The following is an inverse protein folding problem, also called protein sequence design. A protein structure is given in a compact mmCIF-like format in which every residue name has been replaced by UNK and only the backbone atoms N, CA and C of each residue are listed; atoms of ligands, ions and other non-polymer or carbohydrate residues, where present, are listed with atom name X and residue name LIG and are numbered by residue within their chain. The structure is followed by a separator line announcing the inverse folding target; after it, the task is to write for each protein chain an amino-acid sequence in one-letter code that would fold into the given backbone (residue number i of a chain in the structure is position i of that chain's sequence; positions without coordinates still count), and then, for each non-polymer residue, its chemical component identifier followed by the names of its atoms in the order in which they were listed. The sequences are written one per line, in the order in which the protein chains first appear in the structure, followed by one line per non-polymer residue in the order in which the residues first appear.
data_IF_332058251303
#
_entry.id   IF_332058251303
#
_cell.length_a   1.000
_cell.length_b   1.000
_cell.length_c   1.000
_cell.angle_alpha   90.00
_cell.angle_beta   90.00
_cell.angle_gamma   90.00
#
_symmetry.space_group_name_H-M   'P 1'
#
loop_
_entity.id
_entity.type
_entity.pdbx_description
1 polymer ?
#
# COMPACT_ATOMS: atom_id res chain seq x y z
N UNK A 1 -35.40 12.20 23.75
CA UNK A 1 -34.52 12.95 23.85
C UNK A 1 -33.37 12.31 22.53
N UNK A 2 -33.21 13.76 21.65
CA UNK A 2 -33.17 13.06 19.95
C UNK A 2 -30.96 12.87 20.92
N UNK A 3 -30.90 10.97 19.76
CA UNK A 3 -29.45 11.18 19.70
C UNK A 3 -28.77 11.67 18.76
N UNK A 4 -28.23 12.87 19.56
CA UNK A 4 -27.39 13.69 18.46
C UNK A 4 -26.25 13.48 18.16
N UNK A 5 -26.31 12.85 16.77
CA UNK A 5 -25.33 12.16 15.43
C UNK A 5 -24.01 13.25 15.71
N UNK A 6 -22.92 13.09 16.65
CA UNK A 6 -21.45 14.24 16.68
C UNK A 6 -20.56 13.85 15.98
N UNK A 7 -19.84 14.47 15.16
CA UNK A 7 -18.70 14.10 14.81
C UNK A 7 -17.69 15.07 15.27
N UNK A 8 -16.82 14.36 15.97
CA UNK A 8 -15.68 15.79 16.28
C UNK A 8 -14.47 16.09 15.66
N UNK A 9 -14.25 17.12 15.15
CA UNK A 9 -13.02 17.70 14.36
C UNK A 9 -11.83 18.54 15.82
N UNK A 10 -10.75 17.17 15.71
CA UNK A 10 -9.79 17.53 16.77
C UNK A 10 -8.77 18.45 15.28
N UNK A 11 -8.14 19.42 15.70
CA UNK A 11 -7.45 19.87 15.18
C UNK A 11 -6.41 21.35 15.71
N UNK A 12 -5.21 21.82 16.15
CA UNK A 12 -4.80 23.18 16.22
C UNK A 12 -4.61 23.84 14.88
N UNK A 13 -5.04 24.12 13.77
CA UNK A 13 -4.83 24.54 12.73
C UNK A 13 -6.26 25.43 12.20
N UNK A 14 -6.69 26.22 12.63
CA UNK A 14 -7.98 27.11 12.24
C UNK A 14 -8.39 26.68 10.72
N UNK A 15 -7.37 27.13 10.03
CA UNK A 15 -7.47 27.13 8.43
C UNK A 15 -7.66 25.46 8.03
N UNK A 16 -7.11 24.47 8.78
CA UNK A 16 -7.47 23.26 8.68
C UNK A 16 -9.02 23.06 9.16
N UNK A 17 -9.83 23.28 10.03
CA UNK A 17 -10.56 23.16 10.75
C UNK A 17 -12.00 23.81 10.17
N UNK A 18 -11.46 25.48 9.31
CA UNK A 18 -12.26 25.87 8.60
C UNK A 18 -12.91 24.82 7.28
N UNK A 19 -11.56 24.19 6.58
CA UNK A 19 -11.54 23.89 5.45
C UNK A 19 -12.05 22.21 5.87
N UNK A 20 -12.16 21.61 6.63
CA UNK A 20 -12.87 20.37 6.97
C UNK A 20 -14.63 20.68 7.30
N UNK A 21 -14.64 21.52 8.25
CA UNK A 21 -16.16 22.16 8.60
C UNK A 21 -16.93 22.29 7.48
N UNK A 22 -16.44 23.10 6.26
CA UNK A 22 -16.65 23.70 5.37
C UNK A 22 -17.49 22.22 4.66
N UNK A 23 -17.04 20.93 4.04
CA UNK A 23 -16.95 20.22 3.47
C UNK A 23 -17.93 19.50 3.66
N UNK A 24 -17.65 19.19 5.52
CA UNK A 24 -19.01 18.79 6.45
C UNK A 24 -20.40 19.15 6.32
N UNK A 25 -20.38 20.69 6.02
CA UNK A 25 -21.37 21.47 5.77
C UNK A 25 -23.23 20.58 5.11
N UNK A 26 -22.69 19.97 3.92
CA UNK A 26 -23.82 19.12 3.47
C UNK A 26 -24.15 17.88 4.10
N UNK A 27 -23.55 17.23 5.18
CA UNK A 27 -23.58 16.19 5.83
C UNK A 27 -24.97 16.22 6.86
N UNK A 28 -26.58 15.79 5.99
CA UNK A 28 -27.12 16.07 7.18
C UNK A 28 -27.46 14.96 8.25
N UNK A 29 -28.19 15.39 9.73
CA UNK A 29 -28.14 14.56 10.59
C UNK A 29 -27.22 14.06 11.64
N UNK A 30 -26.06 15.17 11.47
CA UNK A 30 -25.01 15.00 12.24
C UNK A 30 -24.34 16.15 12.27
N UNK A 31 -24.11 16.60 13.79
CA UNK A 31 -23.24 18.23 14.18
C UNK A 31 -21.89 17.78 14.80
N UNK A 32 -21.64 18.49 13.85
CA UNK A 32 -19.91 19.06 14.02
C UNK A 32 -19.70 19.48 15.28
N UNK A 33 -18.12 18.97 16.05
CA UNK A 33 -18.15 19.34 16.94
C UNK A 33 -16.58 19.72 16.89
N UNK A 34 -15.53 20.83 17.29
CA UNK A 34 -14.46 21.33 16.70
C UNK A 34 -13.64 21.32 18.11
N UNK A 35 -12.33 21.00 18.21
CA UNK A 35 -11.52 21.03 19.54
C UNK A 35 -9.85 21.28 19.14
N UNK A 36 -9.22 22.10 19.71
CA UNK A 36 -8.23 22.44 19.33
C UNK A 36 -6.91 21.42 20.41
N UNK A 37 -7.19 20.78 21.00
CA UNK A 37 -6.25 19.70 21.62
C UNK A 37 -6.28 18.68 21.82
N UNK A 38 -5.48 17.37 21.95
CA UNK A 38 -6.05 16.27 22.65
C UNK A 38 -6.64 16.48 24.17
N UNK A 39 -6.44 17.37 24.54
CA UNK A 39 -6.41 17.30 26.07
C UNK A 39 -8.01 17.58 26.50
N UNK A 40 -8.74 18.44 26.02
CA UNK A 40 -9.41 18.80 25.67
C UNK A 40 -10.86 17.88 24.70
N UNK A 41 -10.66 17.33 23.90
CA UNK A 41 -10.54 15.85 22.63
C UNK A 41 -10.71 15.15 23.91
N UNK A 42 -10.42 14.70 24.95
CA UNK A 42 -10.21 13.53 26.18
C UNK A 42 -11.01 14.12 27.22
N UNK A 43 -11.37 15.46 27.31
CA UNK A 43 -12.59 15.64 28.34
C UNK A 43 -13.81 15.82 27.74
N UNK A 44 -14.09 15.70 26.38
CA UNK A 44 -15.52 15.77 25.48
C UNK A 44 -15.87 14.37 25.43
N UNK A 45 -14.78 13.65 25.04
CA UNK A 45 -15.25 12.04 25.13
C UNK A 45 -15.49 11.03 26.40
N UNK A 46 -15.85 12.15 27.11
CA UNK A 46 -16.03 11.73 29.05
C UNK A 46 -17.80 12.15 28.69
N UNK A 47 -18.05 12.75 28.23
CA UNK A 47 -19.45 13.14 28.28
C UNK A 47 -20.29 12.69 27.15
N UNK A 48 -19.29 13.01 25.75
CA UNK A 48 -20.01 12.98 24.26
C UNK A 48 -19.49 11.67 24.04
N UNK A 49 -20.43 10.45 22.93
CA UNK A 49 -19.87 9.45 22.47
C UNK A 49 -19.98 9.74 20.73
N UNK A 50 -19.04 10.51 20.21
CA UNK A 50 -19.21 10.66 18.64
C UNK A 50 -19.19 9.37 17.77
N UNK A 51 -19.64 10.12 16.73
CA UNK A 51 -20.00 8.60 15.37
C UNK A 51 -18.77 8.69 14.74
N UNK A 52 -17.88 10.00 14.65
CA UNK A 52 -16.60 9.76 14.01
C UNK A 52 -15.71 11.13 14.84
N UNK A 53 -14.40 10.28 14.91
CA UNK A 53 -13.39 11.31 15.22
C UNK A 53 -12.30 11.53 14.06
N UNK A 54 -12.23 13.04 13.90
CA UNK A 54 -11.46 13.40 12.69
C UNK A 54 -10.11 14.55 13.14
N UNK A 55 -8.96 13.60 13.23
CA UNK A 55 -7.74 14.20 13.67
C UNK A 55 -6.35 15.24 12.93
N UNK A 56 -6.47 16.32 12.97
CA UNK A 56 -5.31 16.98 12.29
C UNK A 56 -4.81 17.76 13.00
N UNK A 57 -3.22 17.77 13.59
CA UNK A 57 -2.57 18.68 13.96
C UNK A 57 -1.09 18.96 13.43
N UNK A 58 -0.28 19.76 13.64
CA UNK A 58 0.94 19.88 13.23
C UNK A 58 2.11 19.06 13.26
N UNK A 59 2.14 18.57 14.68
CA UNK A 59 2.59 17.50 15.40
C UNK A 59 1.86 16.25 15.19
N UNK A 60 1.10 15.61 14.10
CA UNK A 60 0.47 14.90 13.96
C UNK A 60 0.79 13.65 14.62
N UNK A 61 2.22 13.33 14.17
CA UNK A 61 2.55 11.95 15.02
C UNK A 61 2.48 11.52 16.33
N UNK A 62 2.98 12.77 17.17
CA UNK A 62 3.45 12.79 18.14
C UNK A 62 1.91 13.13 19.29
N UNK A 63 0.77 13.61 18.67
CA UNK A 63 -0.19 14.26 18.96
C UNK A 63 -1.60 12.93 19.12
N UNK A 64 -1.00 12.28 18.09
CA UNK A 64 -1.94 11.31 17.79
C UNK A 64 -1.55 9.97 18.86
N UNK A 65 -0.42 9.59 18.96
CA UNK A 65 0.10 8.87 19.74
C UNK A 65 -0.43 9.14 21.19
N UNK A 66 0.00 10.36 21.33
CA UNK A 66 -0.56 11.06 22.59
C UNK A 66 -2.39 10.55 22.94
N UNK A 67 -2.92 10.96 22.04
CA UNK A 67 -4.41 10.33 22.19
C UNK A 67 -4.65 9.52 22.30
N UNK A 68 -3.89 8.19 21.71
CA UNK A 68 -4.31 7.00 21.83
C UNK A 68 -3.95 6.14 22.93
N UNK A 69 -3.02 6.53 23.70
CA UNK A 69 -1.79 6.86 24.46
C UNK A 69 -3.14 6.74 26.13
N UNK A 70 -3.27 7.78 25.58
CA UNK A 70 -4.54 8.84 26.60
C UNK A 70 -5.98 8.22 27.18
N UNK A 71 -5.92 7.99 25.84
CA UNK A 71 -7.36 6.96 25.91
C UNK A 71 -7.70 5.77 25.29
N UNK A 72 -7.95 4.80 26.98
CA UNK A 72 -7.92 3.29 26.48
C UNK A 72 -9.37 2.78 25.96
N UNK A 73 -10.06 3.57 25.86
CA UNK A 73 -11.96 3.02 25.37
C UNK A 73 -12.29 3.86 24.52
N UNK A 74 -11.96 4.51 23.24
CA UNK A 74 -12.38 4.86 21.68
C UNK A 74 -12.88 3.81 21.32
N UNK A 75 -14.47 3.98 21.04
CA UNK A 75 -14.99 2.72 20.40
C UNK A 75 -15.23 3.44 19.13
N UNK A 76 -15.57 4.68 18.85
CA UNK A 76 -15.78 5.42 17.72
C UNK A 76 -14.79 5.57 16.94
N UNK A 77 -14.95 5.19 15.80
CA UNK A 77 -14.04 5.09 14.20
C UNK A 77 -12.74 6.64 14.56
N UNK A 78 -11.69 6.27 14.05
CA UNK A 78 -11.21 7.43 13.99
C UNK A 78 -10.19 7.68 12.21
N UNK A 79 -10.83 9.26 11.94
CA UNK A 79 -10.05 9.57 10.61
C UNK A 79 -9.04 10.29 10.99
N UNK A 80 -7.49 9.84 10.40
CA UNK A 80 -6.81 10.74 10.71
C UNK A 80 -6.11 11.20 8.90
N UNK A 81 -6.29 12.89 9.18
CA UNK A 81 -5.90 13.60 8.01
C UNK A 81 -4.17 13.92 8.19
N UNK A 82 -3.54 13.39 7.26
CA UNK A 82 -2.38 13.29 7.45
C UNK A 82 -1.90 14.26 6.17
N UNK A 83 -0.33 14.62 5.83
CA UNK A 83 0.61 15.15 5.03
C UNK A 83 0.60 14.07 4.28
N UNK A 84 1.41 14.51 2.98
CA UNK A 84 1.48 13.13 1.41
C UNK A 84 3.09 12.63 2.68
N UNK A 85 4.00 13.00 3.27
CA UNK A 85 5.03 12.30 3.67
C UNK A 85 4.61 11.92 5.57
N UNK A 86 3.72 11.64 5.60
CA UNK A 86 3.52 11.57 7.27
C UNK A 86 3.63 10.28 7.44
N UNK A 87 4.00 9.35 8.15
CA UNK A 87 4.11 8.01 8.77
C UNK A 87 3.53 7.85 9.91
N UNK A 88 2.27 7.48 10.02
CA UNK A 88 1.35 7.16 11.46
C UNK A 88 1.66 5.71 11.30
N UNK A 89 1.80 5.51 13.12
CA UNK A 89 2.43 3.75 13.12
C UNK A 89 0.43 3.79 14.06
N UNK A 90 0.01 2.73 14.27
CA UNK A 90 -1.21 2.17 14.76
C UNK A 90 -1.63 1.30 14.81
N UNK A 91 -0.32 0.16 15.00
CA UNK A 91 -0.33 -1.10 15.24
C UNK A 91 -1.06 -1.41 16.75
N UNK A 92 -0.89 -1.11 17.48
CA UNK A 92 -1.28 -1.48 18.59
C UNK A 92 -3.05 -1.09 18.96
N UNK A 93 -3.56 -0.25 17.96
CA UNK A 93 -5.05 0.40 18.48
C UNK A 93 -5.92 -0.74 18.10
N UNK A 94 -7.48 -0.81 18.84
CA UNK A 94 -8.37 -1.54 18.87
C UNK A 94 -9.46 -0.90 17.78
N UNK A 95 -9.12 0.33 17.95
CA UNK A 95 -10.58 0.64 17.18
C UNK A 95 -10.13 0.98 16.02
N UNK A 96 -11.24 1.33 14.98
CA UNK A 96 -10.90 1.57 13.56
C UNK A 96 -10.09 2.97 13.31
N UNK A 97 -8.85 2.91 12.39
CA UNK A 97 -8.61 4.03 12.21
C UNK A 97 -8.14 4.00 11.01
N UNK A 98 -8.83 5.12 10.14
CA UNK A 98 -8.66 5.41 8.46
C UNK A 98 -7.85 6.57 8.40
N UNK A 99 -7.08 6.62 7.32
CA UNK A 99 -5.61 7.66 7.20
C UNK A 99 -6.22 8.42 5.78
N UNK A 100 -6.28 9.54 5.43
CA UNK A 100 -6.31 10.51 4.81
C UNK A 100 -5.48 11.46 4.39
N UNK A 101 -4.96 11.86 3.19
CA UNK A 101 -3.79 12.42 2.59
C UNK A 101 -4.44 13.90 2.70
N UNK A 102 -4.30 14.77 3.51
CA UNK A 102 -4.95 16.68 3.16
C UNK A 102 -4.93 17.12 1.88
N UNK A 103 -3.96 16.86 0.93
CA UNK A 103 -4.17 17.70 -0.02
C UNK A 103 -4.69 16.45 -1.54
N UNK A 104 -5.60 15.51 -1.11
CA UNK A 104 -6.22 15.06 -1.91
C UNK A 104 -7.70 15.20 -1.59
N UNK A 105 -7.74 15.62 -0.38
CA UNK A 105 -9.19 15.41 0.74
C UNK A 105 -10.02 16.99 0.35
N UNK A 106 -9.47 17.79 0.82
CA UNK A 106 -9.85 18.70 0.93
C UNK A 106 -10.15 19.99 -0.84
N UNK A 107 -11.02 19.91 -0.77
CA UNK A 107 -11.70 20.76 -2.63
C UNK A 107 -12.59 20.40 -3.59
N UNK A 108 -12.76 18.85 -3.00
CA UNK A 108 -13.44 18.34 -4.35
C UNK A 108 -14.66 17.09 -3.75
N UNK A 109 -14.68 17.92 -2.74
CA UNK A 109 -15.97 16.97 -1.55
C UNK A 109 -15.46 15.42 -1.22
N UNK A 110 -13.86 15.22 -1.47
CA UNK A 110 -13.33 13.55 -1.16
C UNK A 110 -13.53 13.16 0.52
N UNK A 111 -13.36 14.07 1.05
CA UNK A 111 -13.38 14.16 2.65
C UNK A 111 -14.91 13.55 3.20
N UNK A 112 -15.92 14.65 2.62
CA UNK A 112 -17.65 14.23 2.76
C UNK A 112 -17.93 13.06 2.09
N UNK A 113 -17.27 12.70 1.28
CA UNK A 113 -18.00 11.06 0.61
C UNK A 113 -17.54 10.37 1.58
N UNK A 114 -15.72 10.20 1.92
CA UNK A 114 -15.47 9.42 2.62
C UNK A 114 -15.79 8.70 4.19
N UNK A 115 -15.85 10.43 4.77
CA UNK A 115 -16.78 10.70 6.16
C UNK A 115 -18.03 9.54 6.06
N UNK A 116 -19.41 10.16 5.07
CA UNK A 116 -20.83 9.18 4.74
C UNK A 116 -20.24 7.57 4.74
N UNK A 117 -19.16 7.23 3.86
CA UNK A 117 -18.65 6.05 3.55
C UNK A 117 -18.42 5.34 4.84
N UNK A 118 -17.55 6.20 5.64
CA UNK A 118 -17.27 5.70 7.20
C UNK A 118 -18.25 5.36 8.14
N UNK A 119 -19.26 6.51 7.99
CA UNK A 119 -20.42 6.44 9.05
C UNK A 119 -21.27 5.34 8.48
N UNK A 120 -21.62 5.21 7.27
CA UNK A 120 -22.35 4.26 6.99
C UNK A 120 -21.90 2.41 7.57
N UNK A 121 -20.93 2.03 7.33
CA UNK A 121 -20.27 1.20 7.80
C UNK A 121 -20.19 1.25 9.41
N UNK A 122 -20.23 2.19 10.19
CA UNK A 122 -20.16 2.33 11.65
C UNK A 122 -21.91 1.94 11.74
N UNK A 123 -23.04 2.03 10.89
CA UNK A 123 -24.38 2.10 11.21
C UNK A 123 -24.26 0.43 10.95
N UNK A 124 -24.12 -0.59 10.09
CA UNK A 124 -24.22 -1.76 9.60
C UNK A 124 -23.66 -2.83 10.49
N UNK A 125 -22.90 -2.20 11.95
CA UNK A 125 -22.30 -3.32 12.51
C UNK A 125 -22.82 -3.59 13.74
N UNK A 126 -24.15 -3.27 13.93
CA UNK A 126 -25.02 -3.73 14.88
C UNK A 126 -25.52 -5.51 15.65
N UNK A 127 -24.30 -6.62 14.95
CA UNK A 127 -24.40 -7.74 15.28
C UNK A 127 -23.17 -8.13 16.16
N UNK A 128 -23.11 -8.78 17.46
CA UNK A 128 -22.45 -8.85 18.01
C UNK A 128 -21.46 -10.22 16.98
N UNK A 129 -19.98 -9.21 17.77
CA UNK A 129 -18.70 -9.70 17.04
C UNK A 129 -18.26 -11.32 17.55
N UNK A 130 -18.46 -12.43 16.18
CA UNK A 130 -17.48 -13.56 16.77
C UNK A 130 -15.92 -13.42 16.62
N UNK A 131 -15.09 -13.21 17.87
CA UNK A 131 -13.81 -13.13 18.14
C UNK A 131 -13.45 -13.94 16.98
N UNK A 132 -12.53 -13.85 16.05
CA UNK A 132 -11.49 -14.84 15.24
C UNK A 132 -10.46 -13.95 14.72
N UNK A 133 -9.17 -14.00 14.62
CA UNK A 133 -7.92 -13.87 13.56
C UNK A 133 -8.15 -13.20 12.78
N UNK A 134 -7.72 -12.01 12.70
CA UNK A 134 -7.67 -10.60 11.96
C UNK A 134 -5.97 -9.74 12.20
N UNK A 135 -5.03 -10.82 12.50
CA UNK A 135 -3.69 -10.54 12.72
C UNK A 135 -2.65 -10.68 12.06
N UNK A 136 -3.24 -11.46 10.75
CA UNK A 136 -1.84 -12.39 9.65
C UNK A 136 -2.37 -10.39 8.34
N UNK A 137 -3.57 -10.11 8.10
CA UNK A 137 -3.46 -8.90 7.05
C UNK A 137 -3.03 -7.64 6.73
N UNK A 138 -2.65 -7.20 8.12
CA UNK A 138 -2.59 -6.10 7.87
C UNK A 138 -0.52 -5.96 7.42
N UNK A 139 0.20 -6.66 8.42
CA UNK A 139 1.07 -6.43 7.97
C UNK A 139 1.66 -7.35 6.28
N UNK A 140 0.66 -7.95 6.04
CA UNK A 140 0.69 -8.08 4.39
C UNK A 140 0.49 -7.49 3.71
N UNK A 141 -0.94 -6.08 3.60
CA UNK A 141 -0.92 -4.55 3.47
C UNK A 141 0.37 -3.55 3.54
N UNK A 142 0.60 -3.95 4.83
CA UNK A 142 1.81 -2.68 4.64
C UNK A 142 3.12 -3.08 3.85
N UNK A 143 3.46 -4.88 3.79
CA UNK A 143 4.67 -5.11 3.13
C UNK A 143 4.14 -4.56 1.82
N UNK A 144 2.89 -5.48 1.28
CA UNK A 144 2.69 -4.92 -0.17
C UNK A 144 2.84 -3.35 -0.24
N UNK A 145 2.61 -1.95 0.39
CA UNK A 145 2.76 -0.72 0.06
C UNK A 145 4.48 -0.34 0.29
N UNK A 146 5.02 -1.23 1.08
CA UNK A 146 6.27 -1.06 1.08
C UNK A 146 7.06 -1.75 -0.06
N UNK A 147 6.53 -2.73 -0.74
CA UNK A 147 6.87 -3.35 -1.70
C UNK A 147 6.73 -2.65 -3.43
N UNK A 148 5.48 -1.82 -2.95
CA UNK A 148 5.08 -1.05 -4.05
C UNK A 148 5.92 -0.15 -4.41
N UNK A 149 6.60 0.81 -3.21
CA UNK A 149 7.56 1.78 -2.93
C UNK A 149 8.70 1.43 -3.33
N UNK A 150 8.87 0.49 -3.14
CA UNK A 150 10.41 -0.41 -2.99
C UNK A 150 10.43 -0.48 -4.83
N UNK A 151 9.44 -1.03 -5.68
CA UNK A 151 8.94 -1.41 -7.04
C UNK A 151 9.03 -0.21 -7.54
N UNK A 152 8.63 1.40 -7.25
CA UNK A 152 8.69 2.66 -8.06
C UNK A 152 10.22 2.95 -7.55
N UNK A 153 10.37 3.17 -6.60
CA UNK A 153 12.31 3.42 -5.92
C UNK A 153 12.76 2.52 -7.63
N UNK A 154 13.00 1.26 -7.48
CA UNK A 154 13.82 0.79 -8.33
C UNK A 154 13.61 0.97 -10.12
N UNK A 155 12.17 1.31 -10.05
CA UNK A 155 11.67 1.46 -11.50
C UNK A 155 12.29 2.96 -11.95
N UNK A 156 12.51 3.84 -10.70
CA UNK A 156 13.15 5.68 -11.42
C UNK A 156 14.44 5.22 -11.42
N UNK A 157 14.86 4.49 -10.44
CA UNK A 157 16.33 3.94 -10.47
C UNK A 157 17.05 3.35 -11.75
N UNK A 158 15.97 2.57 -12.37
CA UNK A 158 16.06 1.99 -13.62
C UNK A 158 15.84 2.87 -14.72
N UNK A 159 14.98 3.81 -14.59
CA UNK A 159 14.96 4.87 -15.49
C UNK A 159 15.98 6.27 -15.67
N UNK A 160 16.41 6.15 -14.12
CA UNK A 160 17.38 7.25 -14.39
C UNK A 160 18.59 6.38 -14.58
N UNK A 161 19.18 5.22 -15.00
CA UNK A 161 20.54 4.47 -15.19
C UNK A 161 20.30 4.26 -16.70
N UNK A 162 18.98 3.94 -17.31
CA UNK A 162 18.61 4.03 -18.56
C UNK A 162 18.75 5.80 -19.55
N UNK A 163 18.70 6.26 -18.57
CA UNK A 163 18.59 8.40 -19.26
C UNK A 163 20.03 8.21 -19.20
N UNK A 164 20.98 7.63 -17.99
CA UNK A 164 22.18 8.44 -17.90
C UNK A 164 23.11 7.42 -19.01
N UNK A 165 22.54 5.99 -19.11
CA UNK A 165 22.84 5.52 -20.82
C UNK A 165 22.82 5.98 -21.91
N UNK A 166 21.84 6.52 -21.78
CA UNK A 166 21.00 7.41 -23.35
C UNK A 166 21.77 8.77 -23.31
N UNK A 167 22.34 9.29 -22.58
CA UNK A 167 23.03 10.48 -22.89
C UNK A 167 25.08 10.15 -23.02
N UNK A 168 24.78 9.35 -22.02
CA UNK A 168 26.84 8.56 -22.59
C UNK A 168 26.93 8.17 -24.12
N UNK A 169 25.74 7.48 -24.60
CA UNK A 169 25.88 7.06 -25.79
C UNK A 169 25.94 8.33 -26.58
N UNK A 170 24.92 9.89 -26.62
CA UNK A 170 24.99 10.64 -27.64
C UNK A 170 26.06 11.18 -27.28
N UNK A 171 26.80 11.35 -26.08
CA UNK A 171 28.14 12.04 -26.37
C UNK A 171 29.21 11.41 -26.79
N UNK A 172 29.38 9.78 -26.95
CA UNK A 172 29.88 9.33 -27.39
C UNK A 172 30.44 9.31 -28.75
N UNK A 173 29.44 9.67 -29.53
CA UNK A 173 28.88 10.08 -31.05
C UNK A 173 29.55 10.92 -31.43
N UNK A 174 29.98 11.74 -30.32
CA UNK A 174 30.38 13.27 -30.84
C UNK A 174 32.24 13.82 -30.09
N UNK A 175 32.34 12.74 -29.52
CA UNK A 175 34.42 12.47 -28.90
C UNK A 175 34.95 11.39 -29.69
N UNK A 176 36.41 11.93 -29.03
CA UNK A 176 37.65 10.74 -30.42
C UNK A 176 37.29 9.34 -29.70
N UNK A 177 38.04 8.35 -30.31
CA UNK A 177 38.48 7.19 -30.57
C UNK A 177 38.74 6.83 -28.81
N UNK A 178 39.48 7.25 -27.68
CA UNK A 178 39.93 6.99 -27.01
C UNK A 178 38.76 7.27 -25.47
N UNK A 179 38.68 8.47 -26.16
CA UNK A 179 37.51 8.80 -24.97
C UNK A 179 35.89 8.10 -25.24
N UNK A 180 35.75 7.54 -26.50
CA UNK A 180 34.27 6.92 -27.11
C UNK A 180 34.71 5.12 -26.13
N UNK A 181 35.94 4.32 -26.52
CA UNK A 181 36.13 3.49 -25.32
C UNK A 181 35.95 3.46 -24.00
N UNK A 182 36.29 4.78 -23.48
CA UNK A 182 35.90 4.48 -21.81
C UNK A 182 34.66 5.03 -21.42
N UNK A 183 34.16 5.65 -22.22
CA UNK A 183 32.74 5.55 -22.27
C UNK A 183 31.52 4.56 -22.16
N UNK A 184 31.87 3.50 -23.17
CA UNK A 184 31.27 2.49 -23.71
C UNK A 184 32.22 1.60 -22.34
N UNK A 185 32.97 1.25 -21.65
CA UNK A 185 33.43 0.86 -20.79
C UNK A 185 32.53 0.80 -19.61
N UNK A 186 32.18 2.32 -19.23
CA UNK A 186 31.25 2.80 -18.16
C UNK A 186 29.91 2.41 -19.13
N UNK A 187 29.37 2.48 -19.48
CA UNK A 187 27.99 1.29 -20.12
C UNK A 187 28.29 -0.16 -19.90
N UNK A 188 29.34 -0.74 -19.97
CA UNK A 188 29.21 -2.07 -19.72
C UNK A 188 28.82 -2.84 -18.43
N UNK A 189 29.60 -1.70 -18.01
CA UNK A 189 29.67 -1.99 -15.86
C UNK A 189 28.66 -1.29 -15.59
N UNK A 190 27.30 -0.39 -16.05
CA UNK A 190 26.30 -0.02 -15.77
C UNK A 190 25.58 -1.63 -15.65
N UNK A 191 25.55 -1.98 -16.97
CA UNK A 191 24.63 -3.30 -17.75
C UNK A 191 25.21 -4.63 -17.14
N UNK A 192 26.19 -4.74 -16.34
CA UNK A 192 26.65 -5.42 -15.68
C UNK A 192 26.11 -5.28 -14.15
N UNK A 193 26.51 -3.94 -13.69
CA UNK A 193 25.55 -4.11 -12.12
C UNK A 193 24.19 -4.03 -12.06
N UNK A 194 23.39 -3.96 -13.02
CA UNK A 194 22.21 -4.41 -13.16
C UNK A 194 21.78 -5.60 -13.73
N UNK A 195 22.49 -6.45 -13.64
CA UNK A 195 22.90 -7.94 -14.01
C UNK A 195 22.79 -8.95 -12.45
N UNK A 196 23.26 -8.06 -11.29
CA UNK A 196 23.35 -9.16 -10.08
C UNK A 196 22.37 -9.81 -9.91
N UNK A 197 22.16 -10.84 -9.45
CA UNK A 197 21.01 -12.04 -8.52
C UNK A 197 19.72 -11.05 -8.46
N UNK A 198 19.19 -10.23 -8.39
CA UNK A 198 18.12 -9.67 -8.05
C UNK A 198 16.77 -11.20 -7.50
N UNK A 199 16.96 -12.29 -8.51
CA UNK A 199 15.83 -13.55 -7.67
C UNK A 199 16.75 -14.25 -6.99
N UNK A 200 18.08 -14.25 -5.99
CA UNK A 200 18.59 -14.79 -4.86
C UNK A 200 17.70 -13.76 -3.84
N UNK A 201 17.71 -12.52 -3.86
CA UNK A 201 17.44 -12.00 -2.58
C UNK A 201 15.72 -12.15 -2.41
N UNK A 202 15.28 -11.75 -3.80
CA UNK A 202 13.58 -12.21 -3.72
C UNK A 202 13.52 -14.12 -3.35
N UNK A 203 14.05 -15.09 -3.69
CA UNK A 203 13.92 -16.27 -3.39
C UNK A 203 13.55 -16.36 -2.06
N UNK A 204 15.04 -15.56 -1.08
CA UNK A 204 14.63 -15.92 0.13
C UNK A 204 13.98 -15.25 0.94
N UNK A 205 13.10 -13.77 0.25
CA UNK A 205 12.18 -13.23 0.70
C UNK A 205 11.10 -13.85 0.54
N UNK A 206 10.61 -14.69 -0.66
CA UNK A 206 9.59 -15.04 -0.86
C UNK A 206 9.51 -16.70 0.06
N UNK A 207 10.17 -17.15 0.52
CA UNK A 207 10.76 -18.68 1.44
C UNK A 207 10.43 -17.61 2.92
N UNK A 208 10.33 -16.65 2.96
CA UNK A 208 9.94 -16.53 4.37
C UNK A 208 8.77 -16.68 4.27
N UNK A 209 8.35 -15.72 3.43
CA UNK A 209 6.59 -15.61 3.52
C UNK A 209 5.72 -16.84 3.35
N UNK A 210 6.44 -17.59 2.34
CA UNK A 210 5.94 -18.55 1.86
C UNK A 210 6.88 -20.14 1.75
N UNK A 211 6.82 -20.58 3.43
CA UNK A 211 7.65 -21.76 3.47
C UNK A 211 7.39 -22.78 2.74
N UNK A 212 8.60 -23.40 2.15
CA UNK A 212 8.08 -24.73 1.54
C UNK A 212 7.72 -24.39 -0.18
N UNK A 213 7.31 -23.32 -0.50
CA UNK A 213 5.97 -23.31 -1.74
C UNK A 213 7.17 -23.76 -2.91
N UNK A 214 8.26 -23.01 -3.22
CA UNK A 214 9.56 -23.10 -3.80
C UNK A 214 9.77 -24.97 -3.94
N UNK A 215 10.16 -25.60 -2.56
CA UNK A 215 10.47 -26.70 -2.62
C UNK A 215 9.09 -27.74 -3.21
N UNK A 216 7.71 -27.39 -2.47
CA UNK A 216 6.73 -28.48 -2.61
C UNK A 216 6.12 -28.38 -4.40
N UNK A 217 6.29 -27.71 -4.98
CA UNK A 217 6.21 -27.05 -6.55
C UNK A 217 7.30 -27.61 -7.18
N UNK A 218 8.34 -27.65 -6.83
CA UNK A 218 9.76 -28.83 -7.38
C UNK A 218 9.74 -29.64 -7.62
N UNK A 219 9.04 -30.23 -6.36
CA UNK A 219 9.37 -31.53 -5.98
C UNK A 219 7.75 -31.90 -7.05
N UNK A 220 6.76 -31.84 -6.85
CA UNK A 220 5.58 -31.90 -8.20
C UNK A 220 5.83 -31.63 -8.98
N UNK A 221 6.50 -30.72 -9.65
CA UNK A 221 6.99 -30.50 -11.00
C UNK A 221 8.07 -30.31 -11.10
N UNK A 222 9.14 -31.52 -11.54
CA UNK A 222 10.23 -31.16 -11.70
C UNK A 222 10.83 -30.77 -13.03
N UNK A 223 9.97 -30.80 -14.04
CA UNK A 223 10.20 -30.24 -15.48
C UNK A 223 9.92 -28.13 -15.54
N UNK A 224 10.05 -27.94 -14.11
CA UNK A 224 9.87 -26.53 -14.31
C UNK A 224 10.98 -25.92 -14.55
N UNK A 225 11.57 -24.94 -15.47
CA UNK A 225 12.50 -24.23 -15.00
C UNK A 225 13.05 -23.23 -14.22
N UNK A 226 13.65 -22.53 -13.44
CA UNK A 226 13.78 -21.60 -12.69
C UNK A 226 12.96 -20.12 -13.22
N UNK A 227 13.10 -19.73 -14.22
CA UNK A 227 11.86 -18.88 -15.00
C UNK A 227 10.46 -19.12 -14.61
N UNK A 228 10.39 -20.65 -15.08
CA UNK A 228 8.33 -20.91 -14.54
C UNK A 228 8.14 -20.98 -13.17
N UNK A 229 9.33 -21.16 -11.86
CA UNK A 229 9.32 -21.15 -10.82
C UNK A 229 9.23 -19.73 -10.59
N UNK A 230 10.07 -18.68 -10.80
CA UNK A 230 10.14 -17.42 -10.77
C UNK A 230 8.49 -16.74 -10.92
N UNK A 231 7.36 -17.69 -11.50
CA UNK A 231 6.74 -17.07 -12.59
C UNK A 231 5.63 -17.23 -11.96
N UNK A 232 6.14 -18.40 -10.85
CA UNK A 232 4.49 -19.11 -10.16
C UNK A 232 4.79 -18.52 -8.61
N UNK A 233 5.66 -18.20 -8.21
CA UNK A 233 5.90 -17.39 -6.72
C UNK A 233 5.55 -15.93 -6.99
N UNK A 234 5.37 -15.19 -8.29
CA UNK A 234 4.61 -14.11 -8.66
C UNK A 234 3.36 -13.96 -8.96
N UNK A 235 2.70 -15.11 -9.08
CA UNK A 235 1.51 -15.75 -8.85
C UNK A 235 0.44 -15.68 -7.56
N UNK A 236 1.60 -16.93 -7.15
CA UNK A 236 1.42 -16.85 -5.42
C UNK A 236 1.32 -15.42 -4.41
N UNK A 237 2.14 -14.87 -5.17
CA UNK A 237 2.20 -13.14 -4.42
C UNK A 237 0.79 -12.34 -5.05
N UNK A 238 -0.24 -12.79 -5.80
CA UNK A 238 -1.05 -12.51 -5.98
C UNK A 238 -1.06 -11.37 -7.52
N UNK A 239 0.06 -10.95 -7.98
CA UNK A 239 -0.02 -9.83 -9.32
C UNK A 239 -0.25 -10.37 -10.14
N UNK A 240 -1.08 -9.10 -10.77
CA UNK A 240 -1.54 -9.51 -11.80
C UNK A 240 -0.66 -9.44 -13.18
N UNK A 241 -1.58 -9.92 -14.03
CA UNK A 241 -0.50 -10.09 -15.96
C UNK A 241 0.22 -9.03 -16.15
N UNK A 242 -0.66 -7.75 -15.95
CA UNK A 242 0.32 -6.44 -16.26
C UNK A 242 1.32 -6.40 -15.49
N UNK A 243 1.62 -6.54 -13.80
CA UNK A 243 2.00 -6.48 -13.20
C UNK A 243 3.79 -7.46 -13.64
N UNK A 244 3.10 -8.03 -13.88
CA UNK A 244 4.47 -9.48 -14.45
C UNK A 244 5.14 -9.12 -15.42
N UNK A 245 4.09 -8.54 -16.69
CA UNK A 245 4.53 -8.25 -17.60
C UNK A 245 5.19 -6.88 -17.43
N UNK A 246 5.41 -5.88 -16.27
CA UNK A 246 6.04 -5.00 -16.08
C UNK A 246 7.71 -5.43 -15.39
N UNK A 247 7.45 -6.08 -14.73
CA UNK A 247 8.58 -7.01 -13.86
C UNK A 247 9.23 -7.51 -14.74
N UNK A 248 8.72 -8.65 -15.17
CA UNK A 248 9.85 -9.24 -16.34
C UNK A 248 10.24 -8.18 -17.88
N UNK A 249 9.72 -7.23 -17.95
CA UNK A 249 9.61 -6.46 -19.09
C UNK A 249 9.55 -7.09 -20.41
N UNK A 250 8.85 -8.03 -20.27
CA UNK A 250 8.28 -8.59 -21.69
C UNK A 250 6.73 -8.54 -22.33
N UNK A 251 6.19 -8.79 -23.24
CA UNK A 251 5.25 -8.42 -24.11
C UNK A 251 3.58 -9.11 -23.46
N UNK A 252 2.89 -8.31 -23.77
CA UNK A 252 1.48 -8.90 -22.95
C UNK A 252 1.26 -10.57 -23.63
N UNK A 253 1.66 -11.01 -24.85
CA UNK A 253 1.30 -11.90 -25.60
C UNK A 253 2.49 -13.06 -24.85
N UNK A 254 3.69 -12.11 -24.56
CA UNK A 254 4.29 -13.65 -24.15
C UNK A 254 4.59 -13.92 -22.72
N UNK A 255 3.20 -13.15 -21.63
CA UNK A 255 2.53 -13.22 -20.70
C UNK A 255 1.57 -14.45 -21.12
N UNK A 256 0.87 -14.09 -21.94
CA UNK A 256 -0.02 -15.31 -22.27
C UNK A 256 0.81 -16.58 -22.75
N UNK A 257 1.89 -16.28 -23.49
CA UNK A 257 2.05 -17.73 -24.08
C UNK A 257 2.67 -18.44 -22.80
N UNK A 258 3.19 -17.66 -21.79
CA UNK A 258 3.82 -18.48 -20.43
C UNK A 258 3.05 -19.14 -19.77
N UNK A 259 2.00 -18.60 -19.68
CA UNK A 259 0.92 -19.04 -18.61
C UNK A 259 0.25 -20.41 -19.34
N UNK A 260 0.07 -20.49 -20.87
CA UNK A 260 -0.26 -21.31 -21.43
C UNK A 260 1.00 -23.07 -21.61
N UNK A 261 1.89 -22.41 -21.42
CA UNK A 261 3.19 -22.99 -21.30
C UNK A 261 3.41 -24.31 -19.28
N UNK A 262 2.97 -22.86 -19.11
CA UNK A 262 3.21 -23.41 -17.71
C UNK A 262 1.64 -24.23 -17.56
N UNK A 263 0.41 -24.27 -17.96
CA UNK A 263 -0.60 -25.20 -17.75
C UNK A 263 -0.56 -26.19 -18.02
N UNK A 264 0.41 -26.76 -19.38
CA UNK A 264 0.86 -27.61 -20.19
C UNK A 264 1.65 -28.29 -19.50
N UNK A 265 2.77 -28.13 -18.73
CA UNK A 265 3.68 -28.63 -17.64
C UNK A 265 2.80 -29.25 -16.34
N UNK A 266 2.47 -28.42 -16.05
CA UNK A 266 1.54 -28.93 -14.91
C UNK A 266 0.16 -29.56 -14.93
N UNK A 267 -0.12 -30.06 -15.73
CA UNK A 267 -0.93 -30.66 -16.87
C UNK A 267 -3.09 -30.59 -16.25
N UNK A 268 -2.90 -29.00 -16.31
CA UNK A 268 -3.87 -28.52 -15.97
C UNK A 268 -5.17 -28.60 -16.83
N UNK A 269 -6.46 -28.82 -16.37
CA UNK A 269 -7.60 -28.54 -17.09
C UNK A 269 -7.82 -27.41 -17.32
N UNK A 270 -8.54 -27.51 -19.03
CA UNK A 270 -8.96 -25.74 -19.41
C UNK A 270 -9.20 -25.29 -18.69
N UNK A 271 -10.50 -25.93 -17.98
CA UNK A 271 -11.17 -24.99 -17.01
C UNK A 271 -10.41 -24.57 -16.09
N UNK A 272 -9.21 -25.32 -15.31
CA UNK A 272 -8.79 -24.58 -14.37
C UNK A 272 -7.98 -23.43 -14.10
N UNK A 273 -8.08 -22.58 -13.37
CA UNK A 273 -7.39 -21.21 -13.69
C UNK A 273 -5.48 -21.31 -12.88
N UNK A 274 -4.88 -20.99 -13.59
CA UNK A 274 -3.49 -21.49 -13.07
C UNK A 274 -3.17 -20.41 -12.34
N UNK A 275 -3.32 -19.03 -11.69
CA UNK A 275 -3.47 -18.66 -10.66
C UNK A 275 -3.98 -19.25 -9.28
N UNK A 276 -5.66 -19.34 -9.43
CA UNK A 276 -6.21 -20.46 -8.41
C UNK A 276 -5.48 -21.44 -8.17
N UNK A 277 -4.78 -22.05 -9.33
CA UNK A 277 -3.96 -23.68 -8.71
C UNK A 277 -2.75 -23.47 -8.04
N UNK A 278 -2.29 -22.63 -8.68
CA UNK A 278 -1.14 -22.19 -7.63
C UNK A 278 -1.02 -21.39 -6.68
N UNK A 279 -2.29 -20.61 -5.82
CA UNK A 279 -2.67 -20.17 -4.61
C UNK A 279 -2.65 -21.47 -3.72
N UNK A 280 -3.42 -22.55 -4.19
CA UNK A 280 -4.01 -23.51 -3.05
C UNK A 280 -2.49 -24.82 -2.60
N UNK A 281 -1.29 -23.99 -3.28
CA UNK A 281 0.00 -24.65 -2.58
C UNK A 281 0.42 -23.33 -1.37
#
# INVERSE_FOLDING_TARGET
MKKDNYIIVASDTPHTVSKIVSELVDLRGYSTVTVNSIKLLKEFLHTITPKLIILNFKNNNIEIKYFFNSCSKIIAPVLCLTNQYEVVDFSSEKTPIMIQTLENSLGNKHLLCNVKSILSLSCMHHSPRLDTNIREDSSFLIENKNLARYVLELDQKKALLKSMMERIKELSSSVDHTTRGRLNSIINNIKLNTRTNHWDDFKVYFENINPGFIKELSNKFPCLTVKDIKYCCYLKMNMSNEDIRYILGISRESVRTHKYRLKKKMILEKQQDLKSFISSF
#
